data_IF_507681089053
#
_entry.id   IF_507681089053
#
_cell.length_a   1.000
_cell.length_b   1.000
_cell.length_c   1.000
_cell.angle_alpha   90.00
_cell.angle_beta   90.00
_cell.angle_gamma   90.00
#
_symmetry.space_group_name_H-M   'P 1'
#
loop_
_entity.id
_entity.type
_entity.pdbx_description
1 polymer ?
#
# COMPACT_ATOMS: atom_id res chain seq x y z
N UNK A 1 -52.96 11.67 8.51
CA UNK A 1 -51.88 11.91 7.46
C UNK A 1 -50.31 12.41 8.00
N UNK A 2 -50.02 13.64 7.95
CA UNK A 2 -48.81 13.90 8.72
C UNK A 2 -48.08 13.28 10.13
N UNK A 3 -48.81 12.88 10.99
CA UNK A 3 -48.64 12.14 12.44
C UNK A 3 -47.78 10.75 12.32
N UNK A 4 -48.77 10.07 11.08
CA UNK A 4 -47.80 9.12 10.50
C UNK A 4 -47.29 8.70 9.90
N UNK A 5 -46.72 9.91 8.74
CA UNK A 5 -45.85 10.11 8.13
C UNK A 5 -44.50 10.32 9.12
N UNK A 6 -44.71 11.06 10.07
CA UNK A 6 -43.26 11.18 10.98
C UNK A 6 -42.98 10.45 11.78
N UNK A 7 -44.22 9.57 12.15
CA UNK A 7 -43.89 8.12 13.14
C UNK A 7 -42.70 7.00 12.37
N UNK A 8 -43.81 7.07 11.02
CA UNK A 8 -43.08 6.04 10.23
C UNK A 8 -41.89 6.88 9.63
N UNK A 9 -41.00 8.02 9.47
CA UNK A 9 -39.84 8.39 9.24
C UNK A 9 -38.87 8.16 10.91
N UNK A 10 -39.59 8.63 11.69
CA UNK A 10 -38.46 8.66 12.97
C UNK A 10 -38.76 6.86 13.47
N UNK A 11 -39.11 5.65 12.83
CA UNK A 11 -38.84 4.37 13.19
C UNK A 11 -37.88 4.05 12.27
N UNK A 12 -38.23 4.19 10.81
CA UNK A 12 -37.46 3.84 10.09
C UNK A 12 -35.56 4.14 10.15
N UNK A 13 -35.27 5.60 10.72
CA UNK A 13 -34.07 6.62 11.32
C UNK A 13 -33.67 5.31 12.58
N UNK A 14 -34.61 5.05 13.38
CA UNK A 14 -34.16 4.67 14.16
C UNK A 14 -33.49 3.43 14.28
N UNK A 15 -34.02 2.82 13.11
CA UNK A 15 -33.92 1.29 12.72
C UNK A 15 -32.34 1.50 11.90
N UNK A 16 -32.30 2.39 11.05
CA UNK A 16 -30.82 2.67 10.30
C UNK A 16 -29.93 2.64 11.01
N UNK A 17 -30.13 3.46 12.26
CA UNK A 17 -29.58 3.96 13.28
C UNK A 17 -28.77 2.54 13.96
N UNK A 18 -29.64 1.86 14.52
CA UNK A 18 -29.04 1.01 15.05
C UNK A 18 -28.49 -0.57 14.00
N UNK A 19 -28.98 -0.40 12.60
CA UNK A 19 -28.01 -1.30 11.70
C UNK A 19 -26.74 -0.86 11.74
N UNK A 20 -26.57 0.40 11.39
CA UNK A 20 -25.14 1.07 11.61
C UNK A 20 -24.38 1.09 12.68
N UNK A 21 -24.52 1.34 13.75
CA UNK A 21 -24.28 0.56 15.22
C UNK A 21 -23.70 -0.42 15.36
N UNK A 22 -24.27 -1.37 14.89
CA UNK A 22 -23.98 -3.01 15.06
C UNK A 22 -23.44 -3.21 13.76
N UNK A 23 -23.18 -2.51 12.86
CA UNK A 23 -22.32 -3.15 11.83
C UNK A 23 -20.87 -2.48 11.85
N UNK A 24 -20.91 -1.13 12.40
CA UNK A 24 -19.74 -0.23 12.93
C UNK A 24 -19.49 -1.18 14.39
N UNK A 25 -19.57 -1.90 15.16
CA UNK A 25 -19.18 -2.90 16.11
C UNK A 25 -18.34 -3.76 15.38
N UNK A 26 -19.18 -4.69 14.79
CA UNK A 26 -18.54 -5.79 13.92
C UNK A 26 -17.49 -5.39 13.38
N UNK A 27 -17.03 -4.65 12.78
CA UNK A 27 -15.85 -4.10 11.45
C UNK A 27 -15.10 -3.42 12.78
N UNK A 28 -15.45 -2.74 13.76
CA UNK A 28 -14.26 -2.49 14.51
C UNK A 28 -13.35 -3.88 15.71
N UNK A 29 -14.35 -4.61 15.57
CA UNK A 29 -13.78 -6.37 16.65
C UNK A 29 -13.13 -6.88 15.79
N UNK A 30 -13.64 -6.68 13.97
CA UNK A 30 -12.52 -7.09 13.26
C UNK A 30 -11.00 -6.12 13.20
N UNK A 31 -11.11 -5.13 12.97
CA UNK A 31 -9.82 -4.27 13.24
C UNK A 31 -8.78 -4.39 14.21
N UNK A 32 -9.54 -4.75 15.65
CA UNK A 32 -9.17 -5.28 16.32
C UNK A 32 -8.06 -6.66 16.90
N UNK A 33 -8.98 -7.21 15.98
CA UNK A 33 -8.40 -8.82 16.22
C UNK A 33 -7.49 -8.68 15.14
N UNK A 34 -7.69 -7.87 14.11
CA UNK A 34 -6.46 -8.18 13.48
C UNK A 34 -5.37 -7.99 13.81
N UNK A 35 -5.41 -6.49 14.31
CA UNK A 35 -4.21 -5.49 14.91
C UNK A 35 -3.52 -6.30 15.57
N UNK A 36 -4.56 -7.50 16.92
CA UNK A 36 -4.05 -8.03 17.83
C UNK A 36 -3.35 -9.41 17.67
N UNK A 37 -3.89 -9.97 16.15
CA UNK A 37 -3.10 -11.07 15.59
C UNK A 37 -1.75 -10.68 14.91
N UNK A 38 -1.98 -9.42 14.04
CA UNK A 38 -0.76 -9.11 13.39
C UNK A 38 0.56 -9.29 13.79
N UNK A 39 1.29 -10.02 13.50
CA UNK A 39 2.97 -10.14 13.65
C UNK A 39 3.41 -9.08 12.94
N UNK A 40 4.18 -8.37 13.68
CA UNK A 40 5.38 -7.32 13.07
C UNK A 40 6.15 -7.44 12.21
N UNK A 41 5.53 -6.73 11.32
CA UNK A 41 5.84 -6.73 10.00
C UNK A 41 7.69 -6.19 9.89
N UNK A 42 8.69 -7.54 9.90
CA UNK A 42 9.58 -7.26 9.56
C UNK A 42 9.95 -7.24 8.33
N UNK A 43 10.63 -5.56 7.96
CA UNK A 43 10.68 -5.29 6.38
C UNK A 43 12.45 -5.74 6.23
N UNK A 44 13.24 -6.63 6.93
CA UNK A 44 14.17 -7.48 6.48
C UNK A 44 13.49 -8.89 5.65
N UNK A 45 12.30 -8.96 5.92
CA UNK A 45 11.79 -10.31 5.76
C UNK A 45 11.54 -9.96 3.85
N UNK A 46 11.00 -8.20 3.43
CA UNK A 46 10.66 -8.02 2.26
C UNK A 46 11.73 -7.63 1.22
N UNK A 47 13.26 -7.58 1.96
CA UNK A 47 14.49 -7.48 1.47
C UNK A 47 14.64 -8.41 -0.26
N UNK A 48 14.62 -7.90 -1.28
CA UNK A 48 15.25 -8.60 -2.38
C UNK A 48 16.67 -9.33 -2.15
N UNK A 49 16.90 -10.62 -2.75
CA UNK A 49 18.22 -10.92 -3.51
C UNK A 49 18.81 -10.05 -4.11
N UNK A 50 19.72 -9.29 -3.52
CA UNK A 50 20.10 -8.58 -4.39
C UNK A 50 21.46 -9.34 -4.88
N UNK A 51 22.14 -8.90 -5.84
CA UNK A 51 22.91 -9.09 -6.61
C UNK A 51 24.56 -8.70 -5.34
N UNK A 52 25.66 -9.70 -5.56
CA UNK A 52 26.97 -9.42 -5.28
C UNK A 52 27.86 -8.35 -6.01
N UNK A 53 28.72 -7.71 -5.74
CA UNK A 53 29.23 -7.04 -6.63
C UNK A 53 30.93 -6.48 -5.85
N UNK A 54 31.57 -8.01 -6.81
CA UNK A 54 33.00 -7.35 -6.53
C UNK A 54 34.00 -5.86 -7.18
N UNK A 55 34.41 -5.68 -5.95
CA UNK A 55 35.35 -4.61 -7.15
C UNK A 55 37.07 -4.95 -6.88
N UNK A 56 37.72 -4.28 -7.56
CA UNK A 56 39.51 -4.10 -7.39
C UNK A 56 39.71 -2.42 -7.34
N UNK A 57 41.15 -3.08 -7.27
CA UNK A 57 41.66 -0.99 -7.19
C UNK A 57 42.42 -1.22 -8.49
N UNK A 58 42.38 0.18 -9.09
CA UNK A 58 43.64 -0.06 -10.43
C UNK A 58 45.04 0.70 -9.81
N UNK A 59 45.98 1.13 -10.73
CA UNK A 59 47.28 2.12 -10.32
C UNK A 59 47.13 2.90 -9.87
N UNK A 60 45.64 3.48 -10.25
CA UNK A 60 45.34 4.75 -9.65
C UNK A 60 44.72 4.81 -7.95
N UNK A 61 44.21 3.89 -7.47
CA UNK A 61 44.24 3.51 -6.33
C UNK A 61 42.51 3.65 -6.45
N UNK A 62 41.40 3.73 -7.55
CA UNK A 62 39.92 3.66 -7.71
C UNK A 62 39.61 2.24 -7.94
N UNK A 63 38.42 2.20 -6.92
CA UNK A 63 37.61 1.22 -6.83
C UNK A 63 37.20 0.65 -8.69
N UNK A 64 37.21 -0.43 -9.12
CA UNK A 64 36.17 -0.36 -10.35
C UNK A 64 35.52 -1.76 -10.16
N UNK A 65 34.59 -1.78 -10.54
CA UNK A 65 33.44 -3.37 -10.80
C UNK A 65 34.61 -4.33 -11.20
N UNK A 66 34.81 -5.84 -10.55
CA UNK A 66 35.18 -6.52 -11.49
C UNK A 66 34.12 -7.37 -12.25
N UNK A 67 33.47 -8.41 -11.42
CA UNK A 67 32.21 -8.76 -11.66
C UNK A 67 30.87 -8.92 -10.52
N UNK A 68 29.91 -8.92 -11.25
CA UNK A 68 28.51 -9.33 -10.25
C UNK A 68 27.86 -10.43 -10.72
N UNK A 69 27.84 -10.72 -9.03
CA UNK A 69 27.81 -12.26 -8.67
C UNK A 69 25.75 -12.40 -8.37
N UNK A 70 25.23 -13.15 -9.37
CA UNK A 70 23.76 -13.31 -9.12
C UNK A 70 23.44 -14.12 -9.25
N UNK A 71 22.02 -14.79 -8.45
CA UNK A 71 21.76 -16.28 -9.50
C UNK A 71 20.99 -16.26 -10.71
N UNK A 72 19.24 -15.92 -10.59
CA UNK A 72 18.64 -16.05 -11.62
C UNK A 72 18.47 -13.90 -11.49
N UNK A 73 18.08 -13.27 -10.93
CA UNK A 73 18.23 -12.10 -11.43
C UNK A 73 18.97 -10.93 -10.83
N UNK A 74 19.59 -10.05 -11.62
CA UNK A 74 20.20 -8.91 -11.32
C UNK A 74 19.74 -7.85 -10.89
N UNK A 75 19.73 -7.66 -9.42
CA UNK A 75 19.04 -6.76 -8.57
C UNK A 75 20.53 -6.07 -7.96
N UNK A 76 20.24 -4.62 -8.13
CA UNK A 76 20.83 -3.73 -7.64
C UNK A 76 19.89 -2.71 -6.69
N UNK A 77 20.25 -2.67 -5.62
CA UNK A 77 19.43 -1.10 -4.97
C UNK A 77 19.58 0.15 -4.90
N UNK A 78 18.68 1.00 -5.25
CA UNK A 78 18.82 2.51 -5.83
C UNK A 78 18.18 3.34 -4.89
N UNK A 79 18.28 4.24 -3.69
CA UNK A 79 17.54 5.10 -2.91
C UNK A 79 16.54 5.63 -3.49
N UNK A 80 15.39 5.98 -3.34
CA UNK A 80 14.09 6.44 -4.42
C UNK A 80 14.34 8.12 -4.71
N UNK A 81 15.56 8.81 -4.07
CA UNK A 81 16.02 9.69 -4.25
C UNK A 81 16.97 10.15 -5.60
N UNK A 82 17.72 8.86 -5.44
CA UNK A 82 18.48 8.47 -6.85
C UNK A 82 17.65 8.21 -8.17
N UNK A 83 16.79 8.12 -8.37
CA UNK A 83 15.41 7.65 -9.37
C UNK A 83 15.29 8.59 -9.77
N UNK A 84 15.76 9.42 -11.23
CA UNK A 84 15.19 10.75 -11.97
C UNK A 84 13.43 10.49 -12.03
N UNK A 85 13.15 11.84 -11.80
CA UNK A 85 11.61 12.02 -11.36
C UNK A 85 10.85 11.76 -12.48
N UNK A 86 11.35 11.68 -14.35
CA UNK A 86 10.46 11.21 -15.23
C UNK A 86 10.56 9.92 -15.07
N UNK A 87 11.69 9.09 -14.52
CA UNK A 87 11.19 7.86 -14.10
C UNK A 87 10.06 7.03 -13.24
N UNK A 88 10.38 7.92 -12.10
CA UNK A 88 9.35 7.93 -10.99
C UNK A 88 7.53 8.35 -11.85
N UNK A 89 7.79 9.06 -11.79
CA UNK A 89 6.14 10.17 -12.82
C UNK A 89 5.76 8.83 -13.65
N UNK A 90 6.86 8.47 -14.65
CA UNK A 90 6.18 7.47 -15.59
C UNK A 90 5.73 6.17 -14.78
N UNK A 91 5.84 5.51 -14.05
CA UNK A 91 5.95 4.53 -13.17
C UNK A 91 4.90 4.82 -12.45
N UNK A 92 4.59 6.01 -12.21
CA UNK A 92 3.34 6.06 -11.21
C UNK A 92 2.16 6.56 -12.36
N UNK A 93 2.12 7.17 -13.44
CA UNK A 93 1.47 7.02 -14.75
C UNK A 93 0.69 5.65 -15.30
N UNK A 94 1.38 4.82 -15.05
CA UNK A 94 1.24 3.71 -15.56
C UNK A 94 0.63 2.28 -14.82
N UNK A 95 0.95 2.12 -13.45
CA UNK A 95 0.83 1.27 -12.77
C UNK A 95 -0.69 1.89 -11.52
N UNK A 96 -0.10 3.17 -11.00
CA UNK A 96 -1.40 3.86 -10.69
C UNK A 96 -1.33 5.05 -10.37
N UNK A 97 -1.90 6.36 -11.41
CA UNK A 97 -2.13 7.64 -11.84
C UNK A 97 -2.20 8.54 -10.08
N UNK A 98 -2.84 7.48 -9.46
CA UNK A 98 -3.47 9.17 -8.22
C UNK A 98 -2.47 7.91 -6.87
N UNK A 99 -1.57 7.15 -7.11
CA UNK A 99 -0.83 6.74 -5.85
C UNK A 99 -0.29 7.96 -4.98
N UNK A 100 0.35 9.19 -5.12
CA UNK A 100 0.52 9.81 -4.64
C UNK A 100 -0.90 10.76 -3.46
N UNK A 101 -2.03 10.85 -4.31
CA UNK A 101 -3.22 11.15 -4.23
C UNK A 101 -3.80 10.84 -2.93
N UNK A 102 -3.59 9.03 -2.61
CA UNK A 102 -4.62 8.27 -1.37
C UNK A 102 -3.45 7.87 -0.74
N UNK A 103 -3.88 7.49 0.50
CA UNK A 103 -3.13 6.89 1.81
C UNK A 103 -2.76 5.66 1.58
N UNK A 104 -2.98 4.67 0.21
CA UNK A 104 -2.43 3.29 -0.04
C UNK A 104 -4.31 2.68 -0.55
N UNK A 105 -5.50 3.47 -0.47
CA UNK A 105 -6.68 2.40 -0.66
C UNK A 105 -7.23 3.45 -1.44
N UNK A 106 -7.27 3.56 -2.83
CA UNK A 106 -8.03 3.90 -4.07
C UNK A 106 -9.78 3.77 -4.21
N UNK A 107 -10.30 4.41 -3.12
CA UNK A 107 -11.71 4.11 -3.48
C UNK A 107 -12.30 4.02 -4.87
N UNK A 108 -11.39 5.14 -5.79
CA UNK A 108 -12.50 5.44 -6.98
C UNK A 108 -12.45 3.94 -7.69
N UNK A 109 -10.63 4.08 -7.85
CA UNK A 109 -10.30 2.40 -8.77
C UNK A 109 -11.26 0.98 -7.88
N UNK A 110 -11.47 1.08 -6.67
CA UNK A 110 -12.29 -0.19 -5.95
C UNK A 110 -13.59 -0.54 -6.41
N UNK A 111 -14.67 0.95 -6.50
CA UNK A 111 -15.77 1.11 -6.43
C UNK A 111 -15.71 0.60 -8.02
N UNK A 112 -14.88 1.60 -9.12
CA UNK A 112 -15.33 1.71 -10.37
C UNK A 112 -14.82 -0.16 -11.00
N UNK A 113 -14.40 -0.72 -10.10
CA UNK A 113 -13.78 -2.08 -10.52
C UNK A 113 -14.97 -3.22 -10.23
N UNK A 114 -15.71 -2.66 -9.66
CA UNK A 114 -16.56 -3.47 -8.24
C UNK A 114 -18.08 -3.64 -9.43
N UNK A 115 -18.35 -2.00 -9.87
CA UNK A 115 -19.56 -2.13 -10.99
C UNK A 115 -19.29 -2.31 -12.18
#
# INVERSE_FOLDING_TARGET
MKRFVKVFFKTFLITVLIAVLAFSGIVAGYILSFIATSTEINVDNLRMNLSSIVYYQNEEGEYKELEKLYDDQNRVWVDIEKIPKYMKDAFISIEDERFEKHKGFDIKRIIGAVL
#
